data_IF_837924467613
#
_entry.id   IF_837924467613
#
_cell.length_a   1.000
_cell.length_b   1.000
_cell.length_c   1.000
_cell.angle_alpha   90.00
_cell.angle_beta   90.00
_cell.angle_gamma   90.00
#
_symmetry.space_group_name_H-M   'P 1'
#
loop_
_entity.id
_entity.type
_entity.pdbx_description
1 polymer ?
#
# COMPACT_ATOMS: atom_id res chain seq x y z
N UNK A 1 0.04 -2.05 6.29
CA UNK A 1 1.00 -1.08 6.18
C UNK A 1 2.04 -0.88 5.00
N UNK A 2 2.13 -0.26 4.34
CA UNK A 2 3.35 -0.31 3.53
C UNK A 2 4.64 0.56 4.09
N UNK A 3 5.54 0.67 3.37
CA UNK A 3 7.05 1.25 3.42
C UNK A 3 6.95 2.61 3.38
N UNK A 4 7.36 3.75 3.96
CA UNK A 4 7.24 5.05 3.33
C UNK A 4 8.20 5.72 4.01
N UNK A 5 8.61 7.25 3.39
CA UNK A 5 9.71 7.78 3.86
C UNK A 5 8.94 9.46 4.06
N UNK A 6 9.45 10.53 5.40
CA UNK A 6 9.25 11.80 5.88
C UNK A 6 9.89 12.16 6.10
N UNK A 7 9.82 13.57 5.55
CA UNK A 7 10.90 14.64 6.08
C UNK A 7 10.16 15.30 7.31
N UNK A 8 10.66 15.41 8.47
CA UNK A 8 10.00 15.82 9.30
C UNK A 8 11.84 16.62 9.77
N UNK A 9 11.44 18.20 10.39
CA UNK A 9 12.45 19.32 10.51
C UNK A 9 13.48 18.85 9.77
N UNK A 10 13.47 18.97 8.54
CA UNK A 10 14.60 18.42 7.20
C UNK A 10 14.93 16.93 7.67
N UNK A 11 15.12 16.28 8.58
CA UNK A 11 15.41 14.87 9.08
C UNK A 11 14.54 13.76 7.89
N UNK A 12 15.34 12.73 7.04
CA UNK A 12 14.39 12.19 6.33
C UNK A 12 13.52 10.60 7.02
N UNK A 13 12.84 10.62 7.62
CA UNK A 13 12.53 9.44 8.73
C UNK A 13 11.68 8.12 7.76
N UNK A 14 12.43 7.12 7.83
CA UNK A 14 11.32 6.04 7.31
C UNK A 14 10.80 5.27 8.57
N UNK A 15 9.66 5.22 7.54
CA UNK A 15 8.26 4.31 8.77
C UNK A 15 7.37 3.39 7.48
N UNK A 16 6.02 3.92 8.10
CA UNK A 16 4.96 3.30 6.79
C UNK A 16 3.81 4.26 6.74
N UNK A 17 2.86 4.03 5.35
CA UNK A 17 1.92 4.36 5.40
C UNK A 17 0.61 2.98 6.09
N UNK A 18 -0.56 3.33 6.61
CA UNK A 18 -1.36 2.36 7.39
C UNK A 18 -2.59 2.59 5.84
N UNK A 19 -2.79 1.45 5.67
CA UNK A 19 -3.56 1.45 4.79
C UNK A 19 -4.91 -0.03 5.26
N UNK A 20 -5.58 0.47 5.56
CA UNK A 20 -6.99 -0.65 6.02
C UNK A 20 -8.10 -0.72 5.24
N UNK A 21 -8.99 -2.16 5.38
CA UNK A 21 -10.01 -2.83 4.85
C UNK A 21 -9.79 -3.51 3.45
N UNK A 22 -8.18 -3.63 3.69
CA UNK A 22 -8.35 -4.50 2.06
C UNK A 22 -8.99 -6.25 2.28
N UNK A 23 -9.75 -6.88 1.40
CA UNK A 23 -10.11 -8.18 1.73
C UNK A 23 -10.36 -8.14 -0.04
N UNK A 24 -10.38 -9.79 -0.29
CA UNK A 24 -10.73 -10.58 -0.82
C UNK A 24 -11.68 -11.39 -0.76
N UNK A 25 -13.10 -12.50 -1.32
CA UNK A 25 -13.68 -13.25 -1.06
C UNK A 25 -15.21 -12.62 -1.04
N UNK A 26 -15.29 -12.06 0.25
CA UNK A 26 -16.74 -12.01 1.11
C UNK A 26 -17.15 -10.73 0.60
N UNK A 27 -17.86 -10.18 0.03
CA UNK A 27 -18.47 -9.28 -0.94
C UNK A 27 -17.57 -8.98 -1.59
N UNK A 28 -16.68 -9.11 -2.26
CA UNK A 28 -15.72 -8.98 -3.75
C UNK A 28 -14.33 -8.54 -2.84
N UNK A 29 -13.31 -8.43 -3.91
CA UNK A 29 -12.44 -7.62 -3.77
C UNK A 29 -12.56 -6.52 -3.34
N UNK A 30 -11.76 -5.69 -2.29
CA UNK A 30 -11.48 -4.27 -1.94
C UNK A 30 -10.26 -4.14 -1.87
N UNK A 31 -9.71 -3.03 -2.43
CA UNK A 31 -9.08 -2.34 -2.24
C UNK A 31 -8.25 -1.72 -1.06
N UNK A 32 -7.09 -1.92 -0.31
CA UNK A 32 -7.24 -1.24 1.43
C UNK A 32 -6.98 -0.01 0.89
N UNK A 33 -7.92 0.86 1.74
CA UNK A 33 -7.71 2.49 2.23
C UNK A 33 -6.57 2.89 2.27
N UNK A 34 -5.91 3.90 1.99
CA UNK A 34 -4.68 4.81 3.00
C UNK A 34 -5.71 5.28 4.00
N UNK A 35 -4.68 5.68 5.04
CA UNK A 35 -5.04 5.91 6.54
C UNK A 35 -5.03 7.85 6.00
N UNK A 36 -3.54 7.87 5.21
CA UNK A 36 -2.93 9.19 4.63
C UNK A 36 -1.80 9.43 5.81
N UNK A 37 -1.76 8.90 6.92
CA UNK A 37 -0.80 8.49 8.08
C UNK A 37 0.57 8.16 7.50
N UNK A 38 1.40 8.51 8.27
CA UNK A 38 2.76 8.02 8.78
C UNK A 38 3.73 7.78 9.91
N UNK A 39 3.63 6.74 9.95
CA UNK A 39 3.70 6.45 11.76
C UNK A 39 5.54 5.71 11.60
N UNK A 40 6.33 6.27 12.61
CA UNK A 40 7.37 5.76 12.50
C UNK A 40 7.32 4.19 13.09
N UNK A 41 8.87 2.89 13.12
CA UNK A 41 8.37 2.28 12.97
C UNK A 41 8.23 1.65 14.95
N UNK A 42 8.83 2.25 15.64
CA UNK A 42 7.88 2.05 17.34
C UNK A 42 6.86 2.50 17.36
N UNK A 43 5.62 3.40 16.49
CA UNK A 43 4.66 3.80 17.12
C UNK A 43 3.24 2.57 16.16
N UNK A 44 3.85 2.07 14.80
CA UNK A 44 2.94 1.15 14.31
C UNK A 44 2.47 0.10 15.04
N UNK A 45 3.16 -0.77 15.99
CA UNK A 45 2.28 -1.57 16.65
C UNK A 45 1.13 -1.35 17.49
N UNK A 46 0.90 0.09 17.91
CA UNK A 46 0.00 0.57 18.60
C UNK A 46 -1.35 0.99 17.68
N UNK A 47 -0.79 1.59 16.73
CA UNK A 47 -1.84 1.90 15.43
C UNK A 47 -2.76 0.53 14.97
N UNK A 48 -1.63 -0.57 15.04
CA UNK A 48 -2.65 -1.85 14.63
C UNK A 48 -3.01 -2.50 16.03
N UNK A 49 -2.67 -2.17 16.62
CA UNK A 49 -3.53 -2.70 17.83
C UNK A 49 -5.10 -2.34 18.30
N UNK A 50 -5.01 -0.47 17.68
CA UNK A 50 -6.23 -0.08 17.94
C UNK A 50 -7.25 -0.48 17.42
N UNK A 51 -6.62 -0.52 15.66
CA UNK A 51 -7.45 -0.94 14.63
C UNK A 51 -7.94 -2.19 14.99
N UNK A 52 -7.34 -3.22 15.06
CA UNK A 52 -7.53 -4.52 15.70
C UNK A 52 -9.38 -4.21 17.03
N UNK A 53 -9.09 -3.36 18.05
CA UNK A 53 -9.75 -3.51 19.05
C UNK A 53 -10.90 -2.29 18.85
N UNK A 54 -10.58 -1.64 17.87
CA UNK A 54 -11.92 -1.17 17.12
C UNK A 54 -12.77 -1.71 16.59
N UNK A 55 -12.31 -2.55 15.59
CA UNK A 55 -12.35 -3.60 14.31
C UNK A 55 -13.80 -4.67 15.47
N UNK A 56 -13.03 -4.66 16.93
CA UNK A 56 -13.57 -6.08 17.35
C UNK A 56 -14.57 -5.49 18.71
N UNK A 57 -14.67 -4.26 18.58
CA UNK A 57 -15.74 -3.58 19.45
C UNK A 57 -16.87 -3.16 18.38
N UNK A 58 -16.63 -2.48 17.38
CA UNK A 58 -17.58 -1.98 16.79
C UNK A 58 -17.72 -3.13 15.20
N UNK A 59 -17.15 -4.08 15.03
CA UNK A 59 -17.32 -4.44 13.73
C UNK A 59 -18.45 -5.21 13.74
N UNK A 60 -19.30 -5.48 12.64
CA UNK A 60 -20.79 -6.24 12.91
C UNK A 60 -20.26 -7.88 12.80
N UNK A 61 -20.72 -8.13 13.44
CA UNK A 61 -21.49 -9.51 14.07
C UNK A 61 -22.41 -10.56 13.81
N UNK A 62 -23.59 -10.24 12.51
CA UNK A 62 -24.24 -10.72 11.77
C UNK A 62 -23.90 -11.96 10.49
N UNK A 63 -24.14 -11.26 9.73
CA UNK A 63 -24.00 -12.59 8.20
C UNK A 63 -22.72 -12.67 8.45
N UNK A 64 -22.36 -13.61 8.40
CA UNK A 64 -20.69 -13.47 7.95
C UNK A 64 -20.08 -13.25 6.72
N UNK A 65 -20.68 -13.11 5.88
CA UNK A 65 -21.16 -12.92 4.45
C UNK A 65 -20.61 -10.90 4.40
N UNK A 66 -20.73 -10.42 5.99
CA UNK A 66 -20.70 -8.85 5.97
C UNK A 66 -19.93 -8.15 7.18
N UNK A 67 -19.28 -9.29 8.25
CA UNK A 67 -18.54 -9.40 8.88
C UNK A 67 -16.59 -9.13 8.93
N UNK A 68 -16.15 -8.55 8.12
CA UNK A 68 -14.76 -8.00 7.46
C UNK A 68 -14.88 -6.25 7.87
N UNK A 69 -13.96 -5.93 8.11
CA UNK A 69 -13.60 -4.62 8.48
C UNK A 69 -13.44 -3.76 7.42
N UNK A 70 -13.39 -4.57 6.26
CA UNK A 70 -14.08 -3.72 4.68
C UNK A 70 -15.32 -2.98 4.85
N UNK A 71 -16.31 -3.88 5.45
CA UNK A 71 -17.90 -2.97 5.54
C UNK A 71 -17.92 -2.04 6.47
N UNK A 72 -17.28 -2.17 7.53
CA UNK A 72 -16.80 -1.04 8.69
C UNK A 72 -16.96 0.12 7.88
N UNK A 73 -15.34 -0.34 7.20
CA UNK A 73 -15.24 1.16 6.39
C UNK A 73 -15.98 1.40 5.65
N UNK A 74 -16.29 1.11 5.20
CA UNK A 74 -17.94 1.16 4.04
C UNK A 74 -19.15 1.83 4.36
N UNK A 75 -19.47 1.43 5.65
CA UNK A 75 -20.12 2.27 6.60
C UNK A 75 -20.21 3.30 7.39
N UNK A 76 -18.88 3.53 8.04
CA UNK A 76 -18.02 4.47 8.52
C UNK A 76 -17.58 5.68 7.69
N UNK A 77 -17.28 5.45 6.76
CA UNK A 77 -16.23 6.05 5.90
C UNK A 77 -15.07 6.15 6.84
N UNK A 78 -13.64 6.73 6.11
CA UNK A 78 -12.69 7.08 6.51
C UNK A 78 -12.26 8.31 7.76
N UNK A 79 -13.21 9.05 7.48
CA UNK A 79 -13.12 10.36 7.92
C UNK A 79 -13.64 9.50 9.64
N UNK A 80 -14.88 9.10 9.69
CA UNK A 80 -15.09 8.07 11.15
C UNK A 80 -13.91 7.56 11.87
N UNK A 81 -13.77 6.46 10.96
CA UNK A 81 -12.72 5.59 11.37
C UNK A 81 -11.46 6.47 11.72
N UNK A 82 -11.02 6.74 11.30
CA UNK A 82 -9.53 7.98 11.61
C UNK A 82 -9.63 8.68 12.98
N UNK A 83 -11.02 9.58 13.24
CA UNK A 83 -11.10 10.40 14.25
C UNK A 83 -11.53 9.12 15.44
N UNK A 84 -11.84 8.46 15.34
CA UNK A 84 -12.45 7.15 16.12
C UNK A 84 -10.89 6.65 17.07
N UNK A 85 -9.91 6.14 16.08
CA UNK A 85 -8.69 5.58 16.07
C UNK A 85 -8.19 6.88 17.37
N UNK A 86 -7.90 7.94 16.63
CA UNK A 86 -7.12 8.71 17.46
C UNK A 86 -8.01 9.03 18.70
N UNK A 87 -9.12 9.28 18.79
CA UNK A 87 -9.67 9.01 20.31
C UNK A 87 -9.02 7.66 21.11
N UNK A 88 -8.83 6.88 20.22
CA UNK A 88 -8.49 5.69 21.25
C UNK A 88 -6.95 5.55 20.94
N UNK A 89 -6.14 5.86 20.45
CA UNK A 89 -4.61 6.35 20.62
C UNK A 89 -4.46 7.40 21.38
N UNK A 90 -4.79 8.29 21.43
CA UNK A 90 -4.58 9.29 22.70
C UNK A 90 -3.50 10.11 22.05
N UNK A 91 -3.34 10.07 20.54
CA UNK A 91 -2.63 10.90 19.80
C UNK A 91 -2.48 11.07 18.05
N UNK A 92 -2.90 11.65 17.53
CA UNK A 92 -2.69 12.15 16.44
C UNK A 92 -1.22 11.73 15.21
N UNK A 93 -1.43 10.58 14.76
CA UNK A 93 -0.42 10.47 13.50
C UNK A 93 -0.26 11.61 12.37
N UNK A 94 1.05 11.71 12.49
CA UNK A 94 1.59 12.45 11.47
C UNK A 94 0.99 12.15 10.14
N UNK A 95 0.42 13.52 8.96
CA UNK A 95 0.19 13.31 7.71
C UNK A 95 0.81 12.32 7.03
N UNK A 96 0.30 11.62 5.73
CA UNK A 96 1.30 11.07 5.39
C UNK A 96 2.44 11.31 4.81
N UNK A 97 3.19 10.76 4.73
CA UNK A 97 4.84 10.90 3.68
C UNK A 97 4.78 10.69 2.12
N UNK A 98 6.19 10.24 1.65
CA UNK A 98 5.96 9.54 0.37
C UNK A 98 6.25 8.24 0.28
N UNK A 99 5.10 7.60 -0.55
CA UNK A 99 5.25 6.16 -0.61
C UNK A 99 6.89 5.45 -1.02
N UNK A 100 7.59 4.52 -0.19
CA UNK A 100 8.80 4.03 -0.66
C UNK A 100 8.58 2.71 -1.50
N UNK A 101 7.33 2.03 -1.98
CA UNK A 101 7.13 0.74 -2.69
C UNK A 101 8.12 1.30 -4.22
N UNK A 102 9.08 0.35 -4.80
CA UNK A 102 8.78 0.42 -6.23
C UNK A 102 7.55 0.24 -6.84
N UNK A 103 7.74 0.45 -7.94
CA UNK A 103 6.48 0.36 -9.71
C UNK A 103 7.25 -1.18 -9.78
N UNK A 104 8.26 -1.61 -9.18
CA UNK A 104 8.57 -3.22 -10.27
C UNK A 104 8.18 -4.23 -8.90
N UNK A 105 8.06 -5.27 -9.44
CA UNK A 105 7.86 -6.52 -8.69
C UNK A 105 8.98 -7.29 -8.55
N UNK A 106 9.64 -7.38 -7.09
CA UNK A 106 10.49 -8.74 -6.87
C UNK A 106 9.77 -10.19 -6.15
N UNK A 107 9.94 -11.21 -7.08
CA UNK A 107 9.97 -12.33 -7.09
C UNK A 107 11.17 -13.16 -6.32
N UNK A 108 12.14 -12.32 -6.16
CA UNK A 108 12.78 -12.88 -4.76
C UNK A 108 13.93 -14.35 -5.50
N UNK A 109 13.62 -14.81 -6.87
CA UNK A 109 13.86 -15.76 -7.43
C UNK A 109 15.63 -15.35 -7.59
N UNK A 110 16.29 -16.83 -8.47
CA UNK A 110 17.88 -16.23 -8.47
C UNK A 110 18.51 -16.14 -7.29
N UNK A 111 19.98 -15.79 -7.60
CA UNK A 111 21.13 -15.43 -6.71
C UNK A 111 20.13 -13.75 -6.78
N UNK A 112 20.80 -13.30 -5.50
CA UNK A 112 20.55 -12.14 -5.04
C UNK A 112 21.53 -11.52 -4.30
N UNK A 113 21.85 -10.37 -4.18
CA UNK A 113 23.32 -9.89 -3.19
C UNK A 113 22.62 -9.18 -2.03
N UNK A 114 23.31 -9.77 -0.87
CA UNK A 114 22.26 -9.22 0.19
C UNK A 114 23.04 -7.48 0.23
N UNK A 115 22.42 -6.46 1.38
CA UNK A 115 22.77 -5.76 1.83
C UNK A 115 24.56 -5.44 2.54
N UNK A 116 24.54 -6.86 3.20
CA UNK A 116 25.96 -7.07 3.59
C UNK A 116 26.95 -7.76 2.67
N UNK A 117 28.21 -7.21 2.54
CA UNK A 117 28.94 -7.50 1.29
C UNK A 117 29.59 -9.06 1.67
N UNK A 118 29.68 -9.52 0.50
CA UNK A 118 29.81 -11.09 0.35
C UNK A 118 29.12 -11.91 0.93
N UNK A 119 27.46 -11.55 0.87
CA UNK A 119 26.56 -12.24 1.33
C UNK A 119 25.11 -12.24 0.20
N UNK A 120 24.70 -13.49 0.19
CA UNK A 120 23.62 -13.81 -1.25
C UNK A 120 22.67 -14.38 -0.59
N UNK A 121 21.29 -14.60 -1.17
CA UNK A 121 20.15 -14.85 -1.16
C UNK A 121 19.69 -15.52 -2.44
N UNK A 122 19.07 -16.88 -2.44
CA UNK A 122 18.85 -17.89 -3.69
C UNK A 122 17.56 -17.71 -3.21
N UNK A 123 16.22 -17.79 -4.01
CA UNK A 123 15.29 -17.75 -3.69
C UNK A 123 14.85 -18.82 -4.80
N UNK A 124 13.83 -20.14 -4.28
CA UNK A 124 13.54 -20.92 -4.88
C UNK A 124 12.32 -21.41 -5.23
N UNK A 125 11.98 -21.85 -6.12
CA UNK A 125 10.71 -22.24 -6.71
C UNK A 125 9.94 -24.03 -5.98
N UNK A 126 9.20 -23.48 -4.94
CA UNK A 126 8.34 -25.05 -4.69
C UNK A 126 6.58 -24.37 -4.86
N UNK A 127 6.87 -25.52 -6.15
CA UNK A 127 5.93 -25.61 -6.99
C UNK A 127 4.45 -25.29 -5.99
N UNK A 128 3.65 -24.42 -6.48
CA UNK A 128 2.32 -24.14 -5.62
C UNK A 128 2.63 -24.67 -4.38
N UNK A 129 3.61 -23.93 -3.73
CA UNK A 129 3.97 -24.17 -2.12
C UNK A 129 4.14 -25.48 -1.45
N UNK A 130 3.54 -26.77 -2.37
CA UNK A 130 3.66 -28.31 -2.28
C UNK A 130 5.36 -28.55 -2.33
N UNK A 131 5.44 -29.32 -1.24
CA UNK A 131 7.35 -29.86 -0.20
C UNK A 131 6.32 -30.80 0.08
N UNK A 132 7.14 -32.37 -0.36
CA UNK A 132 7.51 -33.18 0.59
C UNK A 132 8.15 -33.09 2.22
N UNK A 133 8.02 -33.84 2.69
CA UNK A 133 8.97 -33.87 4.18
C UNK A 133 10.31 -34.19 4.03
N UNK A 134 10.74 -34.82 3.36
CA UNK A 134 11.89 -35.16 2.52
C UNK A 134 12.62 -34.23 2.06
N UNK A 135 11.88 -33.25 0.98
CA UNK A 135 12.91 -32.01 0.29
C UNK A 135 12.82 -31.00 1.41
N UNK A 136 11.61 -31.22 2.05
CA UNK A 136 11.90 -29.81 3.51
C UNK A 136 12.62 -30.05 4.28
N UNK A 137 12.89 -31.47 4.86
CA UNK A 137 14.23 -31.45 5.74
C UNK A 137 15.26 -31.73 5.05
N UNK A 138 15.67 -31.55 3.63
CA UNK A 138 16.43 -31.55 2.99
C UNK A 138 17.01 -29.43 2.77
N UNK A 139 15.88 -28.80 2.43
CA UNK A 139 15.93 -27.56 2.38
C UNK A 139 16.30 -27.20 3.92
N UNK A 140 16.00 -27.52 4.86
CA UNK A 140 16.69 -27.49 6.00
C UNK A 140 17.89 -27.61 6.77
N UNK A 141 18.36 -28.64 6.12
CA UNK A 141 20.19 -29.22 5.78
C UNK A 141 20.83 -27.88 4.80
N UNK A 142 19.97 -27.13 3.99
CA UNK A 142 20.62 -26.83 2.99
C UNK A 142 20.62 -25.01 3.36
N UNK A 143 19.55 -24.99 4.03
CA UNK A 143 20.34 -23.25 4.79
C UNK A 143 21.23 -23.73 6.01
N UNK A 144 21.23 -24.74 7.08
CA UNK A 144 22.32 -24.63 7.87
C UNK A 144 23.99 -24.63 7.29
N UNK A 145 24.24 -25.84 6.21
CA UNK A 145 25.23 -25.63 5.32
C UNK A 145 25.55 -25.12 4.55
N UNK A 146 24.91 -23.93 4.15
CA UNK A 146 25.32 -23.02 3.02
C UNK A 146 25.20 -21.35 3.64
N UNK A 147 24.09 -21.27 4.56
CA UNK A 147 23.56 -20.36 4.97
C UNK A 147 23.78 -19.94 6.74
N UNK A 148 22.96 -19.64 7.32
CA UNK A 148 23.16 -19.58 8.58
C UNK A 148 21.79 -20.12 9.17
N UNK A 149 20.97 -21.32 8.78
CA UNK A 149 20.16 -21.87 9.21
C UNK A 149 18.52 -21.18 9.30
N UNK A 150 18.52 -20.35 8.29
CA UNK A 150 17.74 -19.29 7.90
C UNK A 150 16.89 -19.52 6.51
N UNK A 151 15.76 -19.66 6.34
CA UNK A 151 14.68 -19.95 5.57
C UNK A 151 13.72 -18.72 5.82
N UNK A 152 13.34 -18.04 4.63
CA UNK A 152 12.41 -17.17 4.29
C UNK A 152 11.00 -17.78 3.55
N UNK A 153 10.20 -18.21 3.94
CA UNK A 153 8.77 -18.30 2.59
C UNK A 153 8.23 -17.10 2.01
N UNK A 154 7.74 -16.80 0.69
CA UNK A 154 7.18 -15.92 0.42
C UNK A 154 5.72 -15.77 0.05
N UNK A 155 5.01 -14.94 -0.21
CA UNK A 155 3.53 -14.59 -0.58
C UNK A 155 3.43 -15.43 -2.05
N UNK A 156 4.29 -15.63 -2.58
CA UNK A 156 4.03 -16.34 -3.91
C UNK A 156 4.51 -17.54 -3.70
N UNK A 157 4.32 -18.07 -2.46
CA UNK A 157 4.56 -20.07 -2.15
C UNK A 157 5.80 -20.52 -2.58
N UNK A 158 6.92 -19.33 -2.50
CA UNK A 158 8.57 -19.55 -2.58
C UNK A 158 9.11 -20.08 -1.38
N UNK A 159 10.24 -20.36 -1.61
CA UNK A 159 11.14 -19.97 -0.40
C UNK A 159 12.78 -19.36 -0.67
N UNK A 160 12.76 -18.52 0.27
CA UNK A 160 14.23 -18.18 0.23
C UNK A 160 15.59 -18.46 1.15
N UNK A 161 16.54 -19.09 1.05
CA UNK A 161 17.94 -19.40 1.71
C UNK A 161 18.44 -18.01 1.58
N UNK A 162 19.07 -17.88 2.71
CA UNK A 162 19.32 -16.25 2.97
C UNK A 162 20.67 -16.58 3.85
N UNK A 163 21.46 -15.39 3.61
CA UNK A 163 23.25 -15.24 4.02
C UNK A 163 24.05 -16.31 3.60
N UNK A 164 23.80 -16.84 2.66
CA UNK A 164 24.99 -17.40 1.67
C UNK A 164 26.17 -17.30 1.27
N UNK A 165 27.35 -17.35 2.17
CA UNK A 165 28.61 -16.34 1.47
C UNK A 165 28.51 -16.59 -0.31
N UNK A 166 29.64 -16.27 -0.58
CA UNK A 166 30.29 -16.16 -1.87
C UNK A 166 30.63 -16.97 -2.43
N UNK A 167 31.81 -17.84 -1.82
CA UNK A 167 32.41 -18.79 -1.53
C UNK A 167 31.34 -19.65 -1.50
N UNK A 168 30.44 -19.94 -1.70
CA UNK A 168 29.65 -21.05 -1.22
C UNK A 168 28.38 -21.38 -2.22
N UNK A 169 28.11 -20.19 -3.23
CA UNK A 169 27.02 -20.15 -3.79
C UNK A 169 27.44 -21.95 -5.02
N UNK A 170 28.17 -21.97 -5.65
CA UNK A 170 28.81 -22.66 -6.61
C UNK A 170 27.96 -24.03 -6.05
N UNK A 171 28.35 -24.14 -4.90
CA UNK A 171 28.61 -25.33 -4.28
C UNK A 171 27.07 -25.72 -3.53
N UNK A 172 26.45 -24.82 -3.41
CA UNK A 172 24.81 -24.31 -3.19
C UNK A 172 23.87 -25.15 -4.78
N UNK A 173 24.24 -24.27 -5.28
CA UNK A 173 23.64 -24.07 -7.08
C UNK A 173 23.66 -25.91 -7.53
N UNK A 174 24.88 -26.55 -6.91
CA UNK A 174 25.12 -27.88 -7.22
C UNK A 174 24.55 -29.27 -7.07
N UNK A 175 23.64 -28.18 -5.54
CA UNK A 175 22.84 -29.43 -4.89
C UNK A 175 21.54 -30.25 -5.54
N UNK A 176 21.22 -31.45 -5.61
CA UNK A 176 20.29 -32.38 -6.02
C UNK A 176 18.82 -31.83 -6.11
N UNK A 177 18.69 -31.02 -4.96
CA UNK A 177 17.21 -30.77 -4.71
C UNK A 177 17.19 -29.45 -5.31
N UNK A 178 17.60 -28.59 -5.64
CA UNK A 178 18.08 -27.60 -6.49
C UNK A 178 17.32 -27.98 -8.04
N UNK A 179 17.21 -28.95 -8.58
CA UNK A 179 16.57 -29.23 -9.57
C UNK A 179 14.81 -29.19 -9.35
N UNK A 180 14.10 -30.18 -8.11
CA UNK A 180 12.89 -29.84 -7.56
C UNK A 180 12.65 -28.20 -7.94
N UNK A 181 13.55 -27.51 -6.63
CA UNK A 181 13.42 -25.92 -6.17
C UNK A 181 14.27 -25.23 -7.03
N UNK A 182 14.12 -25.43 -8.27
CA UNK A 182 14.99 -24.42 -9.46
C UNK A 182 15.04 -23.06 -8.63
N UNK A 183 16.14 -22.53 -8.64
CA UNK A 183 16.24 -20.97 -8.41
C UNK A 183 16.02 -19.96 -10.31
N UNK A 184 15.83 -20.77 -10.71
CA UNK A 184 15.67 -20.30 -12.08
C UNK A 184 14.47 -20.86 -13.20
N UNK A 185 12.94 -20.81 -12.63
CA UNK A 185 11.83 -20.89 -13.00
C UNK A 185 11.44 -20.03 -14.09
N UNK A 186 10.39 -20.67 -15.18
CA UNK A 186 10.07 -20.07 -16.35
C UNK A 186 9.31 -19.20 -15.98
N UNK A 187 9.19 -18.18 -16.83
CA UNK A 187 8.23 -17.09 -16.88
C UNK A 187 6.75 -17.36 -16.42
N UNK A 188 5.93 -18.31 -16.60
CA UNK A 188 4.72 -19.25 -16.32
C UNK A 188 4.75 -19.98 -14.79
N UNK A 189 6.12 -20.21 -14.10
CA UNK A 189 6.06 -20.47 -12.65
C UNK A 189 6.74 -19.08 -11.77
N UNK A 190 7.27 -18.77 -12.14
CA UNK A 190 7.92 -17.46 -11.28
C UNK A 190 6.64 -17.28 -10.75
N UNK A 191 5.57 -16.71 -10.97
CA UNK A 191 4.44 -15.74 -10.66
C UNK A 191 2.97 -16.79 -10.21
N UNK A 192 3.56 -17.80 -10.00
CA UNK A 192 2.38 -19.09 -10.52
C UNK A 192 2.53 -19.40 -8.49
N UNK A 193 0.40 -18.85 -8.41
CA UNK A 193 0.40 -19.44 -7.16
C UNK A 193 -1.09 -20.10 -7.12
N UNK A 194 -1.15 -20.99 -6.58
CA UNK A 194 -2.68 -21.71 -6.48
C UNK A 194 -3.16 -22.11 -4.71
N UNK A 195 -4.19 -22.03 -3.86
CA UNK A 195 -4.60 -22.26 -3.61
C UNK A 195 -4.95 -23.52 -2.78
N UNK A 196 -5.39 -24.18 -1.76
CA UNK A 196 -5.49 -25.34 -1.57
C UNK A 196 -6.18 -26.50 -2.89
N UNK A 197 -7.53 -25.88 -2.90
CA UNK A 197 -8.14 -26.85 -4.11
C UNK A 197 -8.78 -28.04 -3.19
N UNK A 198 -9.76 -29.32 -4.00
CA UNK A 198 -10.06 -29.77 -3.63
C UNK A 198 -9.36 -31.15 -3.09
N UNK A 199 -7.89 -30.83 -3.40
CA UNK A 199 -7.11 -32.13 -2.49
C UNK A 199 -7.59 -32.15 -0.86
N UNK A 200 -7.61 -30.99 -0.51
CA UNK A 200 -8.15 -30.84 1.19
C UNK A 200 -9.19 -29.37 2.04
N UNK A 201 -9.69 -28.66 1.07
CA UNK A 201 -10.49 -27.53 1.37
C UNK A 201 -11.85 -27.79 0.99
N UNK A 202 -12.40 -27.81 2.19
CA UNK A 202 -14.10 -28.29 2.49
C UNK A 202 -14.96 -27.14 1.71
N UNK A 203 -14.39 -25.81 1.33
CA UNK A 203 -14.83 -25.06 0.23
C UNK A 203 -14.34 -24.94 -1.39
N UNK A 204 -13.49 -25.65 -1.37
CA UNK A 204 -13.14 -25.89 -2.89
C UNK A 204 -14.26 -26.77 -3.57
N UNK A 205 -14.11 -26.32 -5.01
CA UNK A 205 -15.18 -26.23 -6.18
C UNK A 205 -13.94 -27.46 -7.33
N UNK A 206 -13.06 -26.94 -7.42
CA UNK A 206 -12.28 -27.31 -7.74
C UNK A 206 -10.76 -27.80 -7.67
N UNK A 207 -10.20 -29.06 -8.28
CA UNK A 207 -8.62 -28.82 -7.78
C UNK A 207 -8.17 -27.75 -8.58
N UNK A 208 -7.09 -27.41 -7.90
CA UNK A 208 -5.95 -26.20 -8.42
C UNK A 208 -4.46 -26.60 -8.34
N UNK A 209 -4.17 -27.22 -7.51
CA UNK A 209 -2.50 -27.17 -7.33
C UNK A 209 -1.98 -27.96 -8.92
N UNK A 210 -2.74 -29.42 -8.75
CA UNK A 210 -2.26 -30.06 -10.03
C UNK A 210 -2.35 -29.51 -11.09
N UNK A 211 -3.81 -29.17 -10.99
CA UNK A 211 -4.21 -28.54 -12.34
C UNK A 211 -3.32 -27.02 -12.86
N UNK A 212 -2.78 -25.97 -12.04
CA UNK A 212 -1.80 -24.98 -12.00
C UNK A 212 -0.52 -25.79 -12.80
N UNK A 213 -0.25 -26.29 -12.08
CA UNK A 213 1.63 -27.09 -12.40
C UNK A 213 0.98 -27.50 -14.03
N UNK A 214 -0.20 -28.36 -14.18
CA UNK A 214 -0.42 -29.09 -15.83
C UNK A 214 -0.09 -27.47 -16.94
N UNK A 215 -0.94 -26.77 -16.53
CA UNK A 215 -1.24 -25.61 -17.23
C UNK A 215 -0.21 -24.53 -17.42
N UNK A 216 0.54 -24.63 -16.46
CA UNK A 216 1.83 -23.69 -16.30
C UNK A 216 2.97 -24.63 -17.71
N UNK A 217 3.05 -26.03 -17.35
CA UNK A 217 3.88 -26.60 -18.14
C UNK A 217 3.30 -26.58 -19.51
N UNK A 218 1.64 -26.67 -19.94
CA UNK A 218 1.33 -26.59 -21.29
C UNK A 218 1.34 -24.98 -21.68
N UNK A 219 1.42 -24.23 -21.12
CA UNK A 219 2.14 -22.62 -21.76
C UNK A 219 3.40 -22.71 -22.05
N UNK A 220 4.27 -22.80 -21.10
CA UNK A 220 5.89 -22.99 -21.41
C UNK A 220 5.65 -23.69 -23.27
N UNK A 221 5.63 -24.84 -22.81
CA UNK A 221 5.24 -25.59 -24.51
C UNK A 221 4.59 -25.00 -25.45
N UNK A 222 3.78 -24.58 -25.11
CA UNK A 222 2.91 -23.75 -26.37
C UNK A 222 3.73 -21.87 -26.68
N UNK A 223 4.15 -21.51 -25.71
CA UNK A 223 4.52 -20.03 -26.10
C UNK A 223 5.78 -19.83 -25.53
N UNK A 224 7.18 -20.88 -25.03
CA UNK A 224 8.26 -20.77 -24.65
C UNK A 224 8.50 -20.86 -23.41
N UNK A 225 9.64 -20.56 -22.55
CA UNK A 225 9.88 -20.37 -21.13
C UNK A 225 10.66 -19.43 -20.84
N UNK A 226 10.97 -18.27 -21.66
CA UNK A 226 11.54 -17.25 -21.97
C UNK A 226 10.64 -16.18 -22.44
N UNK A 227 10.96 -14.79 -21.12
CA UNK A 227 10.24 -13.57 -21.44
C UNK A 227 9.82 -13.22 -20.29
N UNK A 228 8.87 -11.77 -20.20
CA UNK A 228 8.44 -10.99 -19.28
C UNK A 228 7.71 -12.07 -17.92
N UNK A 229 7.70 -12.35 -17.25
CA UNK A 229 6.97 -12.99 -15.91
C UNK A 229 5.44 -12.82 -16.10
N UNK A 230 5.24 -13.92 -15.98
CA UNK A 230 3.59 -13.36 -15.41
C UNK A 230 2.74 -13.95 -14.35
N UNK A 231 2.06 -13.02 -13.54
CA UNK A 231 1.46 -13.65 -12.18
C UNK A 231 0.06 -14.62 -12.72
N UNK A 232 0.26 -15.99 -12.47
CA UNK A 232 -1.22 -16.63 -12.74
C UNK A 232 -1.54 -17.31 -11.26
N UNK A 233 -2.87 -16.71 -10.82
CA UNK A 233 -3.43 -16.96 -9.62
C UNK A 233 -4.54 -17.78 -9.90
N UNK A 234 -4.77 -19.19 -9.02
CA UNK A 234 -5.90 -19.92 -8.89
C UNK A 234 -6.20 -20.13 -7.65
N UNK A 235 -7.69 -19.92 -7.22
CA UNK A 235 -9.12 -20.36 -6.37
C UNK A 235 -9.79 -20.95 -6.86
N UNK A 236 -9.74 -22.04 -5.90
CA UNK A 236 -10.81 -22.82 -7.05
C UNK A 236 -11.93 -22.80 -6.37
N UNK A 237 -12.48 -21.50 -5.47
CA UNK A 237 -13.90 -20.92 -5.04
C UNK A 237 -13.76 -19.40 -4.91
N UNK A 238 -15.20 -19.06 -4.83
CA UNK A 238 -15.20 -17.32 -5.00
C UNK A 238 -14.58 -16.99 -3.69
N UNK A 239 -13.82 -17.69 -2.54
CA UNK A 239 -13.52 -17.10 -1.10
C UNK A 239 -11.95 -16.36 -1.35
N UNK A 240 -11.56 -16.76 -2.84
CA UNK A 240 -10.00 -16.37 -3.39
C UNK A 240 -8.81 -16.34 -3.31
N UNK A 241 -8.44 -17.45 -1.82
CA UNK A 241 -7.61 -17.36 -0.99
C UNK A 241 -6.13 -17.90 -2.49
N UNK A 242 -6.45 -17.89 -3.50
CA UNK A 242 -5.27 -17.74 -4.14
C UNK A 242 -4.94 -16.25 -5.03
N UNK A 243 -5.51 -15.46 -4.00
CA UNK A 243 -5.31 -14.40 -4.50
C UNK A 243 -5.96 -13.81 -6.37
N UNK A 244 -6.70 -14.46 -7.06
CA UNK A 244 -6.80 -14.47 -8.59
C UNK A 244 -7.27 -13.22 -9.08
N UNK A 245 -8.01 -12.10 -8.03
CA UNK A 245 -7.83 -11.14 -8.75
C UNK A 245 -7.07 -10.25 -8.52
N UNK A 246 -6.12 -10.31 -7.86
CA UNK A 246 -4.61 -9.59 -7.92
C UNK A 246 -3.27 -9.92 -8.78
N UNK A 247 -3.77 -10.99 -9.92
CA UNK A 247 -3.10 -11.41 -11.14
C UNK A 247 -2.78 -10.88 -12.27
N UNK A 248 -1.98 -10.79 -13.15
CA UNK A 248 -2.21 -10.39 -14.42
C UNK A 248 -3.20 -11.72 -15.41
N UNK A 249 -2.85 -13.17 -14.91
CA UNK A 249 -3.94 -13.79 -15.20
C UNK A 249 -4.49 -14.63 -13.62
N UNK A 250 -5.98 -14.31 -13.69
CA UNK A 250 -6.71 -15.08 -12.69
C UNK A 250 -7.50 -16.00 -12.74
N UNK A 251 -7.81 -17.00 -11.73
CA UNK A 251 -8.65 -18.03 -12.72
C UNK A 251 -9.43 -18.44 -11.20
N UNK A 252 -10.85 -18.24 -11.54
CA UNK A 252 -11.50 -18.60 -10.36
C UNK A 252 -12.54 -19.91 -10.29
N UNK A 253 -12.12 -21.01 -10.12
CA UNK A 253 -13.14 -22.03 -9.99
C UNK A 253 -14.05 -22.55 -9.56
N UNK A 254 -15.03 -23.01 -10.40
CA UNK A 254 -16.16 -23.51 -9.95
C UNK A 254 -16.75 -25.08 -10.52
N UNK A 255 -18.01 -25.52 -10.02
CA UNK A 255 -18.99 -26.24 -10.73
C UNK A 255 -19.59 -26.07 -11.74
N UNK A 256 -19.78 -26.45 -12.39
CA UNK A 256 -21.21 -26.30 -13.84
C UNK A 256 -21.67 -27.32 -14.32
N UNK A 257 -23.01 -27.59 -14.40
CA UNK A 257 -23.48 -28.65 -15.12
C UNK A 257 -23.96 -28.21 -16.55
N UNK A 258 -23.23 -29.29 -17.01
CA UNK A 258 -23.09 -29.48 -18.90
C UNK A 258 -23.79 -30.94 -19.10
N UNK A 259 -25.32 -31.58 -19.70
CA UNK A 259 -25.48 -32.00 -20.11
C UNK A 259 -25.88 -33.52 -19.34
N UNK A 260 -26.59 -32.94 -17.61
CA UNK A 260 -26.39 -33.62 -16.39
C UNK A 260 -25.14 -34.14 -15.85
N UNK A 261 -23.80 -33.60 -16.61
CA UNK A 261 -22.85 -33.65 -15.66
C UNK A 261 -21.86 -32.97 -14.87
N UNK A 262 -21.51 -32.79 -14.00
CA UNK A 262 -20.30 -31.83 -12.71
C UNK A 262 -19.47 -31.85 -13.73
N UNK A 263 -19.07 -30.81 -14.37
CA UNK A 263 -17.87 -29.97 -14.72
C UNK A 263 -16.87 -29.06 -14.61
N UNK A 264 -15.84 -28.78 -14.16
CA UNK A 264 -14.73 -28.12 -13.69
C UNK A 264 -14.67 -26.60 -14.65
N UNK A 265 -15.28 -25.62 -14.31
CA UNK A 265 -15.13 -24.62 -14.64
C UNK A 265 -13.97 -23.63 -14.30
N UNK A 266 -13.84 -22.73 -14.66
CA UNK A 266 -13.13 -21.29 -14.49
C UNK A 266 -13.72 -20.16 -14.77
N UNK A 267 -13.99 -18.68 -14.23
CA UNK A 267 -14.11 -17.83 -14.93
C UNK A 267 -12.17 -16.98 -14.40
N UNK A 268 -12.19 -16.16 -15.67
CA UNK A 268 -11.03 -15.68 -16.08
C UNK A 268 -10.91 -14.31 -15.96
N UNK A 269 -9.88 -14.06 -15.07
CA UNK A 269 -9.90 -12.62 -14.52
C UNK A 269 -8.44 -11.99 -15.68
N UNK A 270 -8.10 -10.77 -15.93
CA UNK A 270 -7.17 -10.39 -16.31
C UNK A 270 -6.71 -9.07 -15.81
N UNK A 271 -5.50 -8.53 -15.47
CA UNK A 271 -5.39 -7.00 -15.26
C UNK A 271 -4.97 -6.74 -13.71
N UNK A 272 -5.12 -7.78 -13.18
CA UNK A 272 -5.20 -7.46 -11.51
C UNK A 272 -3.49 -7.14 -10.97
N UNK A 273 -3.19 -6.13 -10.23
CA UNK A 273 -2.21 -6.04 -9.98
C UNK A 273 -2.10 -5.32 -8.50
N UNK A 274 -0.94 -5.83 -7.33
CA UNK A 274 -0.79 -5.34 -6.35
C UNK A 274 0.49 -4.01 -6.26
N UNK A 275 0.68 -3.36 -5.36
CA UNK A 275 1.47 -2.46 -5.15
C UNK A 275 1.07 -1.11 -5.76
N UNK A 276 2.17 0.28 -5.70
CA UNK A 276 1.33 1.81 -5.53
C UNK A 276 0.20 1.86 -5.78
N UNK A 277 0.15 0.91 -7.04
CA UNK A 277 -1.28 1.79 -7.60
C UNK A 277 -2.13 -0.03 -8.34
N UNK A 278 -2.48 -0.68 -7.15
CA UNK A 278 -2.96 -2.05 -6.85
C UNK A 278 -4.49 -1.37 -7.61
N UNK A 279 -4.78 -2.35 -8.36
CA UNK A 279 -6.35 -2.41 -9.48
C UNK A 279 -6.55 -4.29 -9.22
N UNK A 280 -7.65 -4.30 -9.02
CA UNK A 280 -8.42 -5.29 -9.23
C UNK A 280 -9.02 -6.06 -10.97
N UNK A 281 -8.10 -7.08 -10.91
CA UNK A 281 -8.08 -7.85 -12.43
C UNK A 281 -9.88 -7.82 -12.58
N UNK A 282 -10.43 -7.61 -13.86
CA UNK A 282 -11.85 -7.87 -14.24
C UNK A 282 -12.00 -9.15 -15.15
N UNK A 283 -13.03 -9.71 -14.50
CA UNK A 283 -13.45 -10.83 -15.29
C UNK A 283 -13.63 -10.62 -17.18
N UNK A 284 -13.05 -11.35 -17.99
CA UNK A 284 -13.03 -11.56 -19.09
C UNK A 284 -14.05 -12.60 -19.52
N UNK A 285 -14.15 -13.46 -19.08
CA UNK A 285 -14.98 -15.29 -19.28
C UNK A 285 -15.20 -15.24 -18.01
N UNK A 286 -16.77 -16.12 -17.99
CA UNK A 286 -17.58 -16.34 -17.03
C UNK A 286 -17.12 -17.95 -16.61
N UNK A 287 -17.67 -18.50 -17.76
CA UNK A 287 -17.90 -19.72 -17.64
C UNK A 287 -16.24 -20.50 -19.07
N UNK A 288 -15.58 -21.11 -18.15
CA UNK A 288 -14.38 -21.97 -19.31
C UNK A 288 -14.23 -22.78 -18.78
N UNK A 289 -14.78 -24.53 -19.51
CA UNK A 289 -14.63 -25.68 -19.41
C UNK A 289 -12.93 -25.91 -18.85
N UNK A 290 -12.73 -27.20 -17.73
CA UNK A 290 -11.15 -26.67 -17.52
C UNK A 290 -10.93 -28.39 -18.10
N UNK A 291 -11.06 -28.40 -19.32
CA UNK A 291 -11.07 -29.47 -20.50
C UNK A 291 -9.48 -29.49 -21.45
N UNK A 292 -9.27 -29.95 -22.67
CA UNK A 292 -8.33 -30.35 -23.38
C UNK A 292 -8.50 -28.87 -23.59
N UNK A 293 -9.07 -28.49 -24.03
CA UNK A 293 -9.12 -26.67 -24.53
C UNK A 293 -8.18 -25.60 -23.73
N UNK A 294 -8.52 -25.63 -22.15
CA UNK A 294 -8.06 -24.29 -21.36
C UNK A 294 -6.56 -23.76 -21.65
N UNK A 295 -5.34 -24.70 -22.15
CA UNK A 295 -4.78 -24.44 -22.46
C UNK A 295 -4.44 -23.45 -23.19
N UNK A 296 -4.98 -23.77 -25.02
CA UNK A 296 -5.20 -23.16 -25.67
C UNK A 296 -5.85 -21.30 -25.45
N UNK A 297 -7.12 -21.69 -24.46
CA UNK A 297 -7.54 -20.17 -24.26
C UNK A 297 -7.12 -19.69 -23.61
N UNK A 298 -6.10 -19.98 -22.53
CA UNK A 298 -5.10 -18.98 -21.70
C UNK A 298 -3.99 -19.00 -22.50
N UNK A 299 -3.20 -19.93 -23.45
CA UNK A 299 -2.24 -18.98 -24.95
C UNK A 299 -2.39 -17.95 -25.63
N UNK A 300 -4.07 -18.23 -25.76
CA UNK A 300 -4.85 -16.46 -26.74
C UNK A 300 -4.78 -15.35 -25.36
N UNK A 301 -5.21 -15.74 -24.42
CA UNK A 301 -5.07 -14.51 -23.01
C UNK A 301 -3.86 -14.19 -22.55
N UNK A 302 -2.26 -15.07 -23.24
CA UNK A 302 -1.23 -14.66 -22.41
C UNK A 302 -0.78 -13.94 -24.39
N UNK A 303 -1.45 -13.97 -25.42
CA UNK A 303 -0.56 -13.50 -26.18
C UNK A 303 -1.67 -12.03 -26.30
N UNK A 304 -2.44 -11.82 -26.07
CA UNK A 304 -3.39 -10.67 -26.54
C UNK A 304 -3.90 -10.08 -24.80
N UNK A 305 -2.57 -10.19 -23.93
CA UNK A 305 -2.97 -9.41 -22.46
C UNK A 305 -3.01 -8.26 -22.41
N UNK A 306 -2.05 -7.54 -23.47
CA UNK A 306 -1.98 -6.04 -22.97
C UNK A 306 -3.93 -5.36 -23.62
N UNK A 307 -4.79 -6.41 -24.70
CA UNK A 307 -5.44 -6.19 -25.55
C UNK A 307 -6.75 -6.29 -24.36
N UNK A 308 -6.65 -6.99 -23.71
CA UNK A 308 -7.78 -7.81 -22.78
C UNK A 308 -7.38 -6.59 -21.31
N UNK A 309 -6.40 -6.51 -21.52
CA UNK A 309 -6.27 -4.81 -20.18
C UNK A 309 -6.64 -3.50 -20.30
N UNK A 310 -7.18 -2.91 -22.06
CA UNK A 310 -7.64 -2.29 -22.56
C UNK A 310 -9.05 -2.42 -22.26
N UNK A 311 -9.70 -3.19 -22.49
CA UNK A 311 -10.99 -3.34 -22.42
C UNK A 311 -11.74 -2.92 -21.13
N UNK A 312 -11.16 -2.30 -20.36
CA UNK A 312 -11.74 -1.81 -19.13
C UNK A 312 -11.60 0.04 -19.47
N UNK A 313 -10.86 0.21 -20.26
CA UNK A 313 -11.37 1.84 -20.35
C UNK A 313 -12.28 2.52 -21.06
N UNK A 314 -13.61 1.54 -20.81
CA UNK A 314 -15.35 2.02 -21.04
C UNK A 314 -15.49 1.82 -19.96
N UNK A 315 -15.98 2.94 -19.01
CA UNK A 315 -16.86 2.56 -17.87
C UNK A 315 -18.05 1.72 -17.92
N UNK A 316 -18.80 1.03 -17.03
CA UNK A 316 -19.65 0.76 -16.94
C UNK A 316 -20.93 1.32 -16.70
N UNK A 317 -22.42 0.91 -17.51
CA UNK A 317 -23.45 1.97 -16.68
C UNK A 317 -23.66 1.86 -15.42
N UNK A 318 -23.15 1.20 -14.40
CA UNK A 318 -23.41 0.85 -13.10
C UNK A 318 -22.77 2.64 -12.67
N UNK A 319 -21.10 2.72 -13.84
CA UNK A 319 -20.36 3.93 -12.72
C UNK A 319 -21.27 5.10 -12.68
N UNK A 320 -22.56 5.51 -13.54
CA UNK A 320 -22.97 6.53 -13.82
C UNK A 320 -24.37 6.96 -12.74
N UNK A 321 -24.34 6.26 -11.74
CA UNK A 321 -25.26 5.91 -10.61
C UNK A 321 -25.03 6.59 -9.45
N UNK A 322 -24.02 6.64 -9.68
CA UNK A 322 -23.23 7.33 -7.74
C UNK A 322 -22.49 8.50 -8.20
N UNK A 323 -23.06 9.68 -8.20
CA UNK A 323 -22.55 10.67 -7.97
C UNK A 323 -23.62 11.94 -8.70
N UNK A 324 -24.60 12.19 -7.30
CA UNK A 324 -25.27 13.67 -7.65
C UNK A 324 -25.14 14.36 -6.00
N UNK A 325 -24.42 15.23 -6.28
CA UNK A 325 -24.23 16.23 -4.92
C UNK A 325 -25.75 16.09 -4.31
N UNK A 326 -25.70 15.87 -2.90
CA UNK A 326 -26.86 16.50 -2.43
C UNK A 326 -26.99 18.14 -2.29
N UNK A 327 -27.23 18.56 -3.19
CA UNK A 327 -27.36 19.49 -3.17
C UNK A 327 -29.08 19.80 -2.46
N UNK A 328 -29.39 20.97 -2.02
CA UNK A 328 -30.49 21.19 -0.99
C UNK A 328 -32.31 20.76 -1.65
N UNK A 329 -32.58 19.82 -1.34
CA UNK A 329 -33.93 19.48 -1.74
C UNK A 329 -34.84 20.48 -1.03
N UNK A 330 -36.07 21.85 -1.67
CA UNK A 330 -36.26 22.36 -0.85
C UNK A 330 -37.85 21.45 -0.84
N UNK A 331 -38.63 21.61 0.71
CA UNK A 331 -39.59 20.87 0.86
C UNK A 331 -40.96 21.29 0.62
N UNK A 332 -40.89 20.22 -0.87
CA UNK A 332 -42.30 20.31 -1.37
C UNK A 332 -43.59 19.26 -1.13
N UNK A 333 -44.53 19.07 -0.88
CA UNK A 333 -45.32 17.89 -0.71
C UNK A 333 -45.39 17.19 -2.27
N UNK A 334 -45.41 15.81 -2.20
CA UNK A 334 -45.94 15.08 -2.89
C UNK A 334 -46.90 14.45 -2.87
N UNK A 335 -47.66 15.53 -4.25
CA UNK A 335 -49.08 15.16 -4.69
C UNK A 335 -48.66 14.03 -5.58
N UNK A 336 -49.29 12.63 -5.57
CA UNK A 336 -48.92 11.77 -6.67
C UNK A 336 -50.13 11.44 -7.46
N UNK A 337 -49.92 12.10 -8.86
CA UNK A 337 -50.77 12.02 -10.00
C UNK A 337 -50.34 10.95 -11.07
N UNK A 338 -51.11 10.36 -11.35
CA UNK A 338 -51.41 8.89 -12.49
C UNK A 338 -50.52 9.22 -13.65
N UNK A 339 -50.17 8.07 -14.59
CA UNK A 339 -49.53 8.31 -15.76
C UNK A 339 -50.19 8.42 -16.95
N UNK A 340 -50.11 9.67 -17.70
CA UNK A 340 -51.20 9.87 -19.22
C UNK A 340 -49.66 9.62 -20.00
N UNK A 341 -50.67 9.08 -20.90
CA UNK A 341 -49.57 8.54 -22.31
C UNK A 341 -49.19 9.68 -23.31
N UNK A 342 -48.53 9.51 -24.43
CA UNK A 342 -47.61 9.90 -25.10
C UNK A 342 -48.42 10.87 -26.13
N UNK A 343 -47.77 12.36 -26.43
CA UNK A 343 -48.34 13.15 -27.10
C UNK A 343 -47.04 14.25 -27.78
N UNK A 344 -46.79 14.22 -29.29
CA UNK A 344 -46.43 15.03 -29.97
C UNK A 344 -44.87 16.07 -29.69
N UNK A 345 -43.95 15.63 -30.66
CA UNK A 345 -43.18 16.66 -30.98
C UNK A 345 -43.43 18.27 -31.47
N UNK A 346 -43.04 19.02 -31.38
CA UNK A 346 -43.25 20.83 -32.13
C UNK A 346 -42.49 21.91 -31.05
N UNK A 347 -41.40 21.98 -32.01
CA UNK A 347 -41.15 23.58 -31.74
C UNK A 347 -40.64 23.73 -29.95
N UNK A 348 -39.06 24.11 -30.03
CA UNK A 348 -38.93 25.50 -29.69
C UNK A 348 -37.07 25.98 -29.96
N UNK A 349 -37.40 27.02 -30.17
CA UNK A 349 -36.19 27.31 -30.62
C UNK A 349 -34.81 27.56 -29.39
N UNK A 350 -33.49 27.40 -29.99
CA UNK A 350 -32.42 27.94 -29.29
C UNK A 350 -32.21 29.49 -29.11
N UNK A 351 -31.86 29.86 -27.95
CA UNK A 351 -31.48 30.83 -27.80
C UNK A 351 -31.01 30.66 -25.84
N UNK A 352 -29.52 30.77 -25.61
CA UNK A 352 -28.81 30.87 -24.46
C UNK A 352 -27.04 30.30 -24.19
N UNK A 353 -26.95 32.19 -23.77
CA UNK A 353 -26.08 33.06 -23.98
C UNK A 353 -24.42 31.83 -23.12
N UNK A 354 -23.21 31.33 -23.77
CA UNK A 354 -22.35 31.17 -23.49
C UNK A 354 -21.89 31.79 -21.96
N UNK A 355 -22.41 31.24 -20.69
CA UNK A 355 -21.90 31.94 -19.61
C UNK A 355 -20.38 31.72 -18.85
N UNK A 356 -19.28 32.36 -19.14
CA UNK A 356 -18.21 32.21 -18.86
C UNK A 356 -18.02 31.89 -17.13
N UNK A 357 -17.75 30.64 -16.81
CA UNK A 357 -17.70 29.92 -15.30
C UNK A 357 -16.14 30.47 -15.58
N UNK A 358 -16.09 31.72 -14.17
CA UNK A 358 -15.01 32.09 -13.19
C UNK A 358 -15.28 31.19 -12.39
N UNK A 359 -13.87 30.49 -12.49
CA UNK A 359 -12.90 29.29 -11.72
C UNK A 359 -12.55 30.45 -10.24
N UNK A 360 -13.12 30.24 -8.68
CA UNK A 360 -12.75 30.93 -8.08
C UNK A 360 -11.71 30.02 -7.08
N UNK A 361 -10.44 30.44 -7.43
CA UNK A 361 -9.04 29.83 -7.17
C UNK A 361 -9.19 29.86 -5.37
N UNK A 362 -9.48 28.99 -4.89
CA UNK A 362 -9.12 28.59 -3.41
C UNK A 362 -7.58 28.83 -2.76
N UNK A 363 -7.05 29.70 -2.85
CA UNK A 363 -5.93 30.58 -2.53
C UNK A 363 -5.21 28.92 -2.07
N UNK A 364 -4.20 28.89 -2.60
CA UNK A 364 -3.11 27.97 -1.90
C UNK A 364 -1.96 29.06 -1.20
N UNK A 365 -1.50 29.23 0.19
CA UNK A 365 -0.86 29.35 0.74
C UNK A 365 0.51 29.71 -0.04
N UNK A 366 1.27 30.64 -0.44
CA UNK A 366 2.36 30.35 -1.29
C UNK A 366 3.86 30.56 0.00
N UNK A 367 4.36 29.39 0.05
CA UNK A 367 5.53 28.87 0.82
C UNK A 367 6.38 29.76 0.34
N UNK A 368 6.94 30.36 0.95
CA UNK A 368 8.53 31.40 0.50
C UNK A 368 9.68 30.67 1.31
N UNK A 369 10.96 30.22 0.72
CA UNK A 369 12.10 30.17 1.75
C UNK A 369 12.89 31.94 1.98
N UNK A 370 13.67 31.93 2.69
CA UNK A 370 14.18 32.49 2.98
C UNK A 370 15.63 32.40 3.31
N UNK A 371 16.65 32.95 3.08
CA UNK A 371 17.70 32.75 3.57
C UNK A 371 18.09 33.47 4.98
N UNK A 372 18.91 32.89 5.73
CA UNK A 372 18.63 33.26 7.16
C UNK A 372 20.51 33.55 7.37
N UNK A 373 20.69 32.71 7.67
CA UNK A 373 22.19 32.66 7.65
C UNK A 373 23.51 31.44 7.15
N UNK A 374 24.75 31.61 7.00
CA UNK A 374 25.34 30.73 7.21
C UNK A 374 25.23 29.55 8.08
N UNK A 375 25.17 28.47 7.84
CA UNK A 375 25.69 27.47 8.94
C UNK A 375 26.62 27.72 9.96
N UNK A 376 27.90 28.52 9.49
CA UNK A 376 29.32 28.74 10.35
C UNK A 376 29.04 30.02 11.25
N UNK A 377 27.65 30.81 10.78
CA UNK A 377 27.21 31.69 11.99
C UNK A 377 26.69 30.87 13.16
N UNK A 378 26.46 30.18 13.00
CA UNK A 378 25.75 28.83 14.15
C UNK A 378 26.53 28.31 15.04
N UNK A 379 26.60 28.25 16.29
CA UNK A 379 27.21 27.47 17.20
C UNK A 379 26.16 26.57 17.97
N UNK A 380 26.40 25.13 18.13
CA UNK A 380 26.26 24.17 18.56
C UNK A 380 26.00 24.48 20.35
N UNK A 381 24.11 24.68 21.18
CA UNK A 381 23.72 24.89 21.89
C UNK A 381 23.70 26.46 22.34
N UNK A 382 24.05 27.33 21.36
CA UNK A 382 23.77 28.67 21.44
C UNK A 382 22.45 29.17 20.49
N UNK A 383 21.57 29.80 21.03
CA UNK A 383 20.59 30.78 20.19
C UNK A 383 21.04 31.78 19.13
N UNK A 384 20.95 31.63 18.03
CA UNK A 384 20.92 32.81 17.10
C UNK A 384 19.42 33.80 16.16
N UNK A 385 19.69 35.01 16.99
CA UNK A 385 18.22 35.59 17.16
C UNK A 385 18.40 35.94 15.02
N UNK A 386 17.49 35.60 14.82
CA UNK A 386 17.14 36.55 12.99
C UNK A 386 16.01 37.10 12.42
N UNK A 387 15.85 38.20 11.81
CA UNK A 387 15.12 38.63 11.71
C UNK A 387 14.67 38.12 10.36
N UNK A 388 13.29 37.33 10.48
CA UNK A 388 12.75 37.20 8.87
C UNK A 388 11.11 37.51 8.63
N UNK A 389 10.90 37.96 7.23
CA UNK A 389 9.68 39.03 6.79
C UNK A 389 9.02 39.52 8.38
N UNK A 390 9.73 40.30 8.86
CA UNK A 390 9.62 41.32 10.34
C UNK A 390 8.66 40.56 11.49
N UNK A 391 8.86 38.71 11.91
CA UNK A 391 9.17 37.98 12.69
C UNK A 391 10.66 37.87 13.28
N UNK A 392 10.98 37.56 14.55
CA UNK A 392 12.07 37.33 15.13
C UNK A 392 12.14 35.81 15.41
N UNK A 393 12.90 34.90 14.82
CA UNK A 393 13.43 33.68 14.43
C UNK A 393 14.08 33.47 15.80
N UNK A 394 14.18 31.89 16.62
CA UNK A 394 15.46 31.84 17.18
C UNK A 394 16.02 30.52 16.45
N UNK A 395 17.12 30.58 15.75
CA UNK A 395 17.84 29.06 15.28
C UNK A 395 18.91 28.81 16.22
N UNK A 396 18.70 27.43 16.27
CA UNK A 396 19.75 26.19 17.21
C UNK A 396 20.25 25.36 16.23
N UNK A 397 21.59 25.31 16.41
CA UNK A 397 22.44 24.45 15.53
C UNK A 397 22.46 22.96 16.60
N UNK A 398 22.23 21.66 16.64
CA UNK A 398 22.40 20.50 17.34
C UNK A 398 23.89 19.92 17.24
N UNK A 399 24.03 19.51 18.44
CA UNK A 399 25.37 18.29 18.55
C UNK A 399 25.68 17.30 16.87
N UNK A 400 24.20 17.01 16.07
CA UNK A 400 24.27 15.88 14.98
C UNK A 400 24.62 16.46 14.43
N UNK A 401 24.59 18.38 13.92
CA UNK A 401 24.13 19.07 12.94
C UNK A 401 22.61 19.39 12.26
N UNK A 402 22.00 19.10 12.98
CA UNK A 402 21.05 19.43 12.10
C UNK A 402 20.20 21.22 13.08
N UNK A 403 19.77 21.97 12.50
CA UNK A 403 19.77 23.20 12.66
C UNK A 403 18.04 23.14 12.95
N UNK A 404 17.92 24.02 13.34
CA UNK A 404 16.41 24.41 14.15
C UNK A 404 15.77 25.66 14.45
N UNK A 405 14.77 25.98 13.60
CA UNK A 405 14.08 27.52 13.52
C UNK A 405 12.53 27.74 14.49
N UNK A 406 12.76 28.33 15.28
CA UNK A 406 11.38 28.67 16.21
C UNK A 406 11.11 30.18 16.25
N UNK A 407 9.57 30.02 16.68
CA UNK A 407 9.31 31.59 17.11
C UNK A 407 10.55 32.12 18.60
N UNK A 408 11.05 33.26 17.80
CA UNK A 408 11.99 33.80 19.30
C UNK A 408 11.46 33.77 20.75
N UNK A 409 9.91 34.23 20.47
CA UNK A 409 9.18 34.84 22.25
C UNK A 409 8.22 33.40 22.70
N UNK A 410 8.99 33.50 23.88
CA UNK A 410 8.57 32.20 24.68
C UNK A 410 6.84 32.49 24.61
N UNK A 411 5.59 31.93 24.65
CA UNK A 411 4.58 32.32 24.34
C UNK A 411 3.58 32.22 25.47
N UNK A 412 4.62 31.75 26.95
CA UNK A 412 4.11 32.18 28.40
C UNK A 412 4.24 33.62 28.92
N UNK A 413 5.04 34.11 28.52
CA UNK A 413 5.38 35.79 28.67
C UNK A 413 6.15 36.64 28.13
N UNK A 414 6.60 35.86 26.74
CA UNK A 414 7.30 36.95 26.00
C UNK A 414 9.13 36.79 26.41
N UNK A 415 9.33 36.05 26.94
CA UNK A 415 10.87 35.96 26.96
C UNK A 415 11.49 35.52 25.60
N UNK A 416 12.91 35.62 25.80
CA UNK A 416 13.67 35.58 24.56
C UNK A 416 14.23 33.94 24.81
N UNK A 417 13.54 33.19 23.83
CA UNK A 417 13.87 31.80 23.39
C UNK A 417 15.39 31.70 22.74
N UNK A 418 16.03 32.59 21.93
CA UNK A 418 17.82 32.27 21.25
C UNK A 418 18.25 32.84 22.19
N UNK A 419 17.96 32.88 23.88
CA UNK A 419 18.97 33.52 25.27
C UNK A 419 18.64 32.22 25.68
N UNK A 420 17.95 31.51 25.45
CA UNK A 420 17.84 30.15 26.21
C UNK A 420 18.80 29.03 25.83
N UNK A 421 19.11 27.77 26.72
CA UNK A 421 19.44 26.72 26.88
C UNK A 421 19.03 25.82 26.04
N UNK A 422 19.90 24.58 25.10
CA UNK A 422 19.27 23.59 24.55
C UNK A 422 19.91 22.52 25.41
N UNK A 423 19.08 21.57 25.46
CA UNK A 423 19.42 19.91 25.78
C UNK A 423 18.20 19.42 25.67
N UNK A 424 18.94 18.01 24.86
CA UNK A 424 17.73 16.99 23.96
C UNK A 424 17.09 17.57 23.06
N UNK A 425 16.73 18.18 22.03
CA UNK A 425 15.80 19.16 21.46
C UNK A 425 15.37 20.16 21.92
N UNK A 426 15.76 20.26 23.12
CA UNK A 426 14.75 21.07 23.91
C UNK A 426 14.78 22.54 24.43
N UNK A 427 14.35 23.53 24.37
CA UNK A 427 15.16 25.05 24.35
C UNK A 427 14.12 25.16 25.90
N UNK A 428 15.17 25.84 26.37
CA UNK A 428 14.95 26.19 28.00
C UNK A 428 14.60 27.81 28.09
N UNK A 429 13.04 28.37 28.09
CA UNK A 429 13.24 29.56 28.21
C UNK A 429 14.06 30.16 29.11
N UNK A 430 14.81 31.30 29.47
CA UNK A 430 15.66 31.85 30.41
C UNK A 430 15.15 32.44 31.48
N UNK A 431 13.85 32.76 31.30
CA UNK A 431 13.20 34.11 32.45
C UNK A 431 12.23 33.14 33.29
N UNK A 432 11.77 31.61 32.75
CA UNK A 432 10.46 30.89 33.18
C UNK A 432 11.05 29.83 33.39
N UNK A 433 11.82 29.27 33.17
CA UNK A 433 12.23 27.90 32.46
C UNK A 433 11.34 26.46 31.89
N UNK A 434 10.41 27.35 31.22
CA UNK A 434 9.17 26.38 30.38
C UNK A 434 10.30 26.17 29.20
N UNK A 435 10.03 24.82 28.81
CA UNK A 435 11.06 24.50 27.81
C UNK A 435 9.91 23.68 26.74
N UNK A 436 10.42 23.81 25.48
CA UNK A 436 10.03 23.64 23.98
C UNK A 436 10.83 22.84 23.36
N UNK A 437 9.84 21.35 22.95
CA UNK A 437 10.31 20.85 22.30
C UNK A 437 10.98 21.38 20.22
N UNK A 438 11.95 21.91 20.06
CA UNK A 438 12.39 22.36 18.83
C UNK A 438 12.02 21.67 17.77
N UNK A 439 11.44 20.21 17.96
CA UNK A 439 10.74 19.63 16.63
C UNK A 439 9.58 20.02 16.94
N UNK A 440 8.46 19.35 17.43
CA UNK A 440 7.25 19.73 17.55
C UNK A 440 6.84 20.78 18.11
N UNK A 441 7.57 22.14 18.41
CA UNK A 441 6.83 22.74 19.42
C UNK A 441 6.04 22.83 20.28
N UNK A 442 5.69 21.64 20.87
CA UNK A 442 5.41 20.89 22.26
C UNK A 442 6.13 21.83 23.63
N UNK A 443 5.19 22.36 24.09
CA UNK A 443 5.56 22.95 25.82
C UNK A 443 5.68 21.53 26.54
N UNK A 444 6.77 21.23 27.28
CA UNK A 444 7.02 19.83 28.22
C UNK A 444 6.31 20.30 29.72
N UNK A 445 6.40 21.95 30.08
CA UNK A 445 6.28 22.64 30.87
C UNK A 445 4.79 22.56 30.93
N UNK A 446 3.69 23.18 30.36
CA UNK A 446 2.87 23.13 30.02
C UNK A 446 2.14 23.09 29.13
N UNK A 447 1.54 21.39 28.75
CA UNK A 447 0.99 21.16 27.54
C UNK A 447 -0.39 22.23 26.74
N UNK A 448 -0.68 23.35 27.19
CA UNK A 448 -1.74 24.24 26.71
C UNK A 448 -0.66 25.08 25.95
N UNK A 449 1.02 25.10 25.78
CA UNK A 449 1.55 25.75 24.73
C UNK A 449 2.37 25.35 24.48
N UNK A 450 2.48 25.96 22.80
CA UNK A 450 3.11 25.92 22.48
C UNK A 450 3.89 26.71 21.04
N UNK A 451 5.21 26.77 20.80
CA UNK A 451 6.05 27.41 19.93
C UNK A 451 5.66 27.03 18.35
N UNK A 452 6.04 27.46 17.50
CA UNK A 452 5.74 27.34 16.37
C UNK A 452 6.96 27.23 15.39
N UNK A 453 7.72 25.89 14.65
CA UNK A 453 8.39 25.45 14.06
C UNK A 453 8.55 25.84 12.87
N UNK A 454 9.31 26.09 11.98
CA UNK A 454 9.79 26.67 10.75
C UNK A 454 10.60 25.59 10.25
N UNK A 455 10.10 24.88 8.65
CA UNK A 455 10.76 24.29 7.72
C UNK A 455 12.26 24.76 8.04
N UNK A 456 13.79 24.29 8.25
CA UNK A 456 15.20 24.73 7.88
C UNK A 456 15.43 23.67 6.55
N UNK A 457 16.20 24.21 5.72
CA UNK A 457 17.12 24.01 4.82
C UNK A 457 18.59 24.53 5.15
N UNK A 458 19.30 23.22 5.13
CA UNK A 458 21.11 23.49 4.69
C UNK A 458 21.42 23.24 3.47
N UNK A 459 21.71 24.13 2.70
CA UNK A 459 22.55 23.90 0.93
C UNK A 459 23.48 24.94 0.92
N UNK A 460 24.59 24.76 0.14
CA UNK A 460 26.05 25.06 0.34
C UNK A 460 26.15 25.96 1.31
N UNK A 461 25.88 25.15 2.81
CA UNK A 461 26.41 25.94 3.98
C UNK A 461 25.47 27.43 4.19
N UNK A 462 24.45 27.50 3.81
CA UNK A 462 23.45 28.53 3.62
C UNK A 462 22.39 27.69 4.26
N UNK A 463 21.71 28.80 5.41
CA UNK A 463 20.70 28.09 6.21
C UNK A 463 19.52 28.76 5.66
N UNK A 464 18.17 28.28 5.10
CA UNK A 464 17.38 28.94 4.89
C UNK A 464 16.11 28.04 5.61
N UNK A 465 15.12 29.40 5.82
CA UNK A 465 13.88 28.67 6.45
C UNK A 465 12.38 28.73 5.78
N UNK A 466 11.39 28.42 5.81
CA UNK A 466 10.19 28.70 4.85
C UNK A 466 9.55 28.83 5.87
N UNK A 467 8.71 29.91 4.78
CA UNK A 467 7.80 30.40 5.57
C UNK A 467 6.44 30.32 5.05
N UNK A 468 5.33 29.90 5.25
CA UNK A 468 4.10 30.28 4.88
C UNK A 468 3.66 32.03 4.98
N UNK A 469 3.54 32.88 3.71
CA UNK A 469 2.73 33.77 3.53
C UNK A 469 0.91 34.06 3.72
#
# INVERSE_FOLDING_TARGET
MVPATKFIHGTLYSGFHILAGGKMGSGGFTIASNLDWFVEPDQAHDVVIEIIKLFRDEGARGARTQCRLAFLLEEWGLDRFRQELVQRLGWQPAPAGKDARSDGHNDHFGVRRQKQPGLYSVGLRVSVGRISHESLAELGRLADVYGNGSIRLTTGQNAILVNIPEERLDALLGEPLLRELTPEPSRFFRGLVACTGTDYCNLAQIDTKARAVQISKALEERLGADGKPITIHWSGCPAGCGNHQAADIGLRGMKVNVENRSVDAVAIYVGGRTGPQARAGTQIMDIVPCDEALPDVLANVVKHLQLFKQVQARPTVRDRILMVPATEMPDEEFEFDQPQPAASLADTKSNGNIGTLTVTNVASKKAVQVLVCSVNDLKAGVGFSAPVKGKQLALFLHADGRVFAVDAECPHAGGPLDEGNIKNCEVTCPLHDYKFDLISGRCSTDPGLSIKTYPVFVEDKQVWVEMHV
#
